data_IF_174657331378
#
_entry.id   IF_174657331378
#
_cell.length_a   1.000
_cell.length_b   1.000
_cell.length_c   1.000
_cell.angle_alpha   90.00
_cell.angle_beta   90.00
_cell.angle_gamma   90.00
#
_symmetry.space_group_name_H-M   'P 1'
#
loop_
_entity.id
_entity.type
_entity.pdbx_description
1 polymer ?
#
# COMPACT_ATOMS: atom_id res chain seq x y z
N UNK A 1 2.59 8.99 5.28
CA UNK A 1 4.05 9.10 6.12
C UNK A 1 3.83 10.23 7.39
N UNK A 2 4.50 10.17 8.16
CA UNK A 2 4.37 11.25 9.11
C UNK A 2 5.05 11.82 8.97
N UNK A 3 5.18 13.25 9.58
CA UNK A 3 6.03 14.05 9.97
C UNK A 3 7.39 13.70 10.22
N UNK A 4 7.40 12.58 11.39
CA UNK A 4 8.77 12.24 11.88
C UNK A 4 9.73 11.67 10.50
N UNK A 5 8.58 11.03 9.58
CA UNK A 5 9.27 10.35 8.56
C UNK A 5 10.52 11.19 7.41
N UNK A 6 10.21 12.68 7.82
CA UNK A 6 10.99 13.55 6.25
C UNK A 6 12.31 13.54 5.79
N UNK A 7 12.94 13.15 7.27
CA UNK A 7 14.52 12.71 7.58
C UNK A 7 14.93 11.89 7.02
N UNK A 8 14.40 10.59 7.23
CA UNK A 8 14.33 9.31 6.46
C UNK A 8 14.02 9.19 5.22
N UNK A 9 12.65 9.65 4.82
CA UNK A 9 12.77 10.24 3.52
C UNK A 9 13.00 10.97 2.37
N UNK A 10 13.86 12.08 3.03
CA UNK A 10 14.90 12.58 2.16
C UNK A 10 16.30 12.48 1.87
N UNK A 11 16.52 11.33 2.88
CA UNK A 11 17.79 10.72 2.83
C UNK A 11 17.52 9.40 1.62
N UNK A 12 16.61 9.16 1.67
CA UNK A 12 16.43 8.06 0.40
C UNK A 12 15.94 8.52 -0.58
N UNK A 13 15.34 10.06 -0.59
CA UNK A 13 14.95 10.35 -2.44
C UNK A 13 16.51 11.07 -2.77
N UNK A 14 17.37 11.63 -1.58
CA UNK A 14 18.62 11.94 -1.97
C UNK A 14 19.41 10.96 -2.48
N UNK A 15 19.39 9.64 -1.90
CA UNK A 15 19.77 8.51 -2.47
C UNK A 15 19.78 7.98 -3.67
N UNK A 16 18.67 7.91 -3.81
CA UNK A 16 18.48 7.21 -5.13
C UNK A 16 18.40 8.55 -6.31
N UNK A 17 18.75 9.69 -5.73
CA UNK A 17 19.32 11.08 -7.05
C UNK A 17 19.87 10.64 -7.31
N UNK A 18 21.18 10.02 -6.46
CA UNK A 18 22.55 10.38 -6.99
C UNK A 18 22.61 8.94 -7.83
N UNK A 19 22.07 7.92 -7.40
CA UNK A 19 21.91 6.90 -8.87
C UNK A 19 21.53 7.08 -10.23
N UNK A 20 20.66 7.51 -10.00
CA UNK A 20 20.14 8.16 -11.48
C UNK A 20 20.75 9.67 -11.74
N UNK A 21 21.68 10.21 -11.20
CA UNK A 21 22.36 11.33 -11.48
C UNK A 21 21.55 12.54 -11.72
N UNK A 22 20.11 12.46 -10.73
CA UNK A 22 19.89 13.93 -10.19
C UNK A 22 19.79 14.64 -8.95
N UNK A 23 19.36 16.17 -9.49
CA UNK A 23 19.52 16.79 -8.35
C UNK A 23 18.22 16.80 -7.73
N UNK A 24 18.17 16.39 -6.45
CA UNK A 24 17.17 16.29 -5.63
C UNK A 24 17.30 17.55 -4.44
N UNK A 25 16.03 18.83 -5.01
CA UNK A 25 16.41 19.75 -3.84
C UNK A 25 15.42 19.80 -2.55
N UNK A 26 15.13 20.61 -1.62
CA UNK A 26 14.13 20.43 -0.96
C UNK A 26 12.51 20.81 -1.21
N UNK A 27 12.57 21.53 -2.47
CA UNK A 27 11.43 21.57 -2.94
C UNK A 27 11.02 19.78 -3.30
N UNK A 28 11.34 19.49 -4.61
CA UNK A 28 11.28 18.40 -5.02
C UNK A 28 11.21 17.56 -3.50
N UNK A 29 11.81 17.26 -3.06
CA UNK A 29 11.45 16.15 -1.68
C UNK A 29 10.18 16.83 -1.05
N UNK A 30 9.99 17.91 -0.72
CA UNK A 30 8.74 18.07 -0.04
C UNK A 30 7.36 18.00 -0.82
N UNK A 31 7.15 17.84 -2.64
CA UNK A 31 6.65 17.66 -3.51
C UNK A 31 5.76 16.28 -3.35
N UNK A 32 7.03 15.18 -3.53
CA UNK A 32 7.15 13.53 -2.91
C UNK A 32 6.73 13.48 -1.84
N UNK A 33 6.85 14.09 -0.51
CA UNK A 33 6.32 13.33 0.77
C UNK A 33 4.84 13.42 0.75
N UNK A 34 3.90 15.15 0.53
CA UNK A 34 3.11 15.39 0.05
C UNK A 34 2.40 14.47 -0.86
N UNK A 35 2.94 14.11 -1.98
CA UNK A 35 2.10 13.21 -2.72
C UNK A 35 2.12 11.80 -2.17
N UNK A 36 3.11 11.36 -1.44
CA UNK A 36 2.92 9.82 -0.67
C UNK A 36 2.34 9.68 0.42
N UNK A 37 1.38 10.88 0.56
CA UNK A 37 1.44 11.24 2.48
C UNK A 37 0.57 10.00 2.53
N UNK A 38 -0.28 8.92 1.84
CA UNK A 38 -0.96 8.13 2.11
C UNK A 38 -0.73 6.53 2.50
N UNK A 39 0.77 6.98 2.08
CA UNK A 39 1.45 5.22 2.08
C UNK A 39 2.28 5.58 3.73
N UNK A 40 2.90 4.50 4.07
CA UNK A 40 3.67 4.56 5.49
C UNK A 40 5.28 4.42 4.61
N UNK A 41 6.48 4.61 5.44
CA UNK A 41 7.54 4.73 4.81
C UNK A 41 8.25 3.73 4.34
N UNK A 42 8.04 2.65 4.91
CA UNK A 42 8.09 1.27 4.93
C UNK A 42 7.47 1.01 3.41
N UNK A 43 6.26 1.27 3.25
CA UNK A 43 5.47 1.19 2.02
C UNK A 43 6.08 2.18 1.02
N UNK A 44 6.62 2.97 0.94
CA UNK A 44 7.49 4.12 -0.05
C UNK A 44 9.21 3.39 -0.63
N UNK A 45 9.45 2.91 0.84
CA UNK A 45 10.65 2.36 0.63
C UNK A 45 10.65 0.71 -0.05
N UNK A 46 9.62 0.34 -0.16
CA UNK A 46 9.59 -1.15 -0.77
C UNK A 46 9.39 -0.79 -2.14
N UNK A 47 8.33 0.27 -2.20
CA UNK A 47 8.05 0.21 -3.75
C UNK A 47 9.11 1.36 -4.47
N UNK A 48 10.03 2.24 -3.73
CA UNK A 48 11.45 2.20 -4.73
C UNK A 48 12.42 1.06 -5.32
N UNK A 49 12.29 0.29 -4.13
CA UNK A 49 13.22 -1.17 -4.24
C UNK A 49 12.62 -1.66 -5.55
N UNK A 50 11.52 -1.87 -5.52
CA UNK A 50 10.45 -2.34 -6.67
C UNK A 50 10.81 -1.85 -8.12
N UNK A 51 10.55 -0.79 -7.66
CA UNK A 51 11.00 0.38 -9.41
C UNK A 51 12.15 0.23 -9.91
N UNK A 52 13.37 -0.09 -8.65
CA UNK A 52 14.73 -0.04 -9.18
C UNK A 52 15.15 -1.64 -9.83
N UNK A 53 14.14 -2.59 -9.50
CA UNK A 53 14.28 -3.64 -9.88
C UNK A 53 13.52 -3.83 -11.25
N UNK A 54 12.76 -3.07 -11.67
CA UNK A 54 11.91 -3.38 -12.75
C UNK A 54 12.76 -3.08 -14.18
N UNK A 55 13.27 -3.70 -15.16
CA UNK A 55 13.82 -3.91 -16.22
C UNK A 55 13.85 -2.60 -17.28
N UNK A 56 12.25 -2.81 -17.20
CA UNK A 56 11.79 -1.40 -18.39
C UNK A 56 11.96 -0.12 -17.55
N UNK A 57 11.05 0.11 -16.60
CA UNK A 57 10.52 1.36 -15.71
C UNK A 57 12.27 1.91 -14.81
N UNK A 58 12.98 0.71 -14.03
CA UNK A 58 13.72 1.29 -13.27
C UNK A 58 15.19 1.82 -14.18
N UNK A 59 15.02 2.12 -15.50
CA UNK A 59 16.13 2.89 -15.81
C UNK A 59 15.90 4.39 -15.69
N UNK A 60 14.70 4.77 -15.38
CA UNK A 60 14.20 6.43 -14.90
C UNK A 60 13.93 6.22 -13.36
N UNK A 61 14.23 7.84 -13.23
CA UNK A 61 14.02 8.10 -11.85
C UNK A 61 12.47 8.06 -11.36
N UNK A 62 12.05 7.53 -10.27
CA UNK A 62 10.65 6.58 -10.15
C UNK A 62 9.79 8.23 -9.96
N UNK A 63 8.95 8.43 -10.79
CA UNK A 63 7.71 9.69 -10.56
C UNK A 63 6.72 9.07 -9.31
N UNK A 64 6.00 10.16 -8.49
CA UNK A 64 5.47 9.51 -7.18
C UNK A 64 4.52 8.54 -7.97
N UNK A 65 3.63 8.78 -8.91
CA UNK A 65 2.73 8.06 -9.55
C UNK A 65 3.15 6.29 -9.66
N UNK A 66 4.54 6.39 -10.44
CA UNK A 66 5.23 4.82 -10.22
C UNK A 66 5.42 4.10 -8.62
N UNK A 67 5.81 5.46 -7.46
CA UNK A 67 5.43 4.59 -6.20
C UNK A 67 4.29 4.11 -5.78
N UNK A 68 3.80 5.29 -6.21
CA UNK A 68 1.94 4.62 -5.50
C UNK A 68 1.41 3.50 -6.28
N UNK A 69 1.56 3.26 -7.37
CA UNK A 69 1.38 2.03 -8.16
C UNK A 69 1.94 0.95 -8.13
N UNK A 70 3.57 0.93 -7.51
CA UNK A 70 4.15 -0.16 -6.67
C UNK A 70 3.57 -0.79 -5.64
N UNK A 71 3.75 0.19 -4.77
CA UNK A 71 3.33 0.13 -3.28
C UNK A 71 1.82 -0.66 -3.44
N UNK A 72 0.89 0.00 -4.07
CA UNK A 72 -0.80 -1.25 -3.76
C UNK A 72 -0.70 -2.11 -4.93
N UNK A 73 0.39 -2.70 -6.02
CA UNK A 73 0.93 -3.98 -6.93
C UNK A 73 1.16 -4.86 -5.33
N UNK A 74 1.63 -4.72 -4.65
CA UNK A 74 2.01 -5.56 -3.60
C UNK A 74 1.28 -5.83 -2.74
N UNK A 75 -0.11 -5.46 -2.34
CA UNK A 75 -1.39 -5.90 -1.98
C UNK A 75 -1.96 -7.30 -2.84
N UNK A 76 -2.20 -8.03 -2.30
CA UNK A 76 -2.14 -9.40 -2.83
C UNK A 76 -3.99 -9.12 -3.63
N UNK A 77 -4.71 -9.70 -4.73
CA UNK A 77 -6.19 -9.67 -4.66
C UNK A 77 -6.86 -10.44 -3.22
N UNK A 78 -5.79 -10.75 -2.61
CA UNK A 78 -7.37 -11.43 -1.17
C UNK A 78 -6.78 -10.49 -0.03
N UNK A 79 -5.83 -9.64 -0.40
CA UNK A 79 -5.51 -8.49 1.31
C UNK A 79 -6.31 -7.69 1.06
N UNK A 80 -6.92 -7.29 -0.54
CA UNK A 80 -7.30 -6.03 -0.68
C UNK A 80 -9.13 -6.47 -0.60
N UNK A 81 -9.38 -7.71 -1.05
CA UNK A 81 -10.52 -8.09 -0.83
C UNK A 81 -11.07 -8.50 1.17
N UNK A 82 -9.85 -8.42 1.98
CA UNK A 82 -9.91 -9.06 3.21
C UNK A 82 -10.28 -7.66 3.97
N UNK A 83 -9.50 -6.77 3.05
CA UNK A 83 -10.06 -5.37 3.98
C UNK A 83 -11.45 -4.79 3.46
N UNK A 84 -11.96 -4.84 2.88
CA UNK A 84 -12.88 -4.43 1.92
C UNK A 84 -14.18 -5.91 2.94
N UNK A 85 -14.02 -6.88 3.01
CA UNK A 85 -15.08 -7.88 3.66
C UNK A 85 -15.06 -7.34 4.68
N UNK A 86 -13.82 -7.08 5.90
CA UNK A 86 -13.69 -6.81 7.31
C UNK A 86 -14.61 -5.28 7.80
N UNK A 87 -14.58 -4.28 6.30
CA UNK A 87 -15.40 -3.43 6.52
C UNK A 87 -16.76 -3.13 6.26
N UNK A 88 -17.47 -4.51 5.33
CA UNK A 88 -18.47 -4.79 5.50
C UNK A 88 -18.98 -5.89 6.60
N UNK A 89 -18.19 -6.27 7.05
CA UNK A 89 -18.78 -7.48 8.42
C UNK A 89 -18.91 -6.29 9.64
N UNK A 90 -18.25 -5.43 9.54
CA UNK A 90 -18.26 -4.50 10.53
C UNK A 90 -19.53 -3.32 10.73
N UNK A 91 -19.52 -2.85 9.31
CA UNK A 91 -21.11 -2.27 9.21
C UNK A 91 -22.18 -3.17 9.09
N UNK A 92 -22.11 -4.29 8.46
CA UNK A 92 -23.80 -5.30 8.99
C UNK A 92 -23.87 -5.49 10.58
N UNK A 93 -22.56 -6.18 11.31
CA UNK A 93 -22.63 -6.05 12.41
C UNK A 93 -23.26 -4.96 13.25
N UNK A 94 -22.70 -3.78 13.02
CA UNK A 94 -23.01 -2.39 13.59
C UNK A 94 -24.85 -2.00 13.37
N UNK A 95 -25.26 -2.32 12.23
CA UNK A 95 -26.62 -2.38 12.15
C UNK A 95 -27.28 -3.43 12.51
N UNK A 96 -26.98 -4.35 12.42
CA UNK A 96 -27.72 -5.42 13.84
C UNK A 96 -27.81 -5.01 15.03
N UNK A 97 -26.62 -4.30 15.46
CA UNK A 97 -27.13 -4.04 16.95
C UNK A 97 -27.91 -3.17 17.06
N UNK A 98 -28.20 -2.12 15.87
CA UNK A 98 -28.80 -0.67 16.01
C UNK A 98 -30.79 -1.39 15.69
N UNK A 99 -30.73 -2.36 14.80
CA UNK A 99 -32.38 -2.41 13.83
C UNK A 99 -32.44 -3.97 15.17
N UNK A 100 -31.23 -4.55 15.83
CA UNK A 100 -32.33 -5.37 16.98
C UNK A 100 -32.38 -6.81 16.50
N UNK A 101 -32.36 -6.85 15.11
CA UNK A 101 -32.83 -8.21 14.58
C UNK A 101 -31.80 -8.95 13.58
N UNK A 102 -31.02 -10.21 14.32
CA UNK A 102 -30.01 -11.03 13.65
C UNK A 102 -29.83 -11.53 12.02
N UNK A 103 -29.54 -10.94 11.32
CA UNK A 103 -29.27 -11.62 9.71
C UNK A 103 -28.18 -13.40 10.39
N UNK A 104 -28.97 -13.88 10.17
CA UNK A 104 -28.47 -15.49 10.27
C UNK A 104 -28.43 -15.41 8.77
N UNK A 105 -27.31 -16.19 7.65
CA UNK A 105 -26.76 -16.90 6.85
C UNK A 105 -25.79 -17.50 6.88
N UNK A 106 -25.21 -18.63 7.93
CA UNK A 106 -23.95 -19.20 7.55
C UNK A 106 -23.67 -19.68 5.98
N UNK A 107 -22.51 -19.59 5.87
CA UNK A 107 -21.82 -20.15 4.46
C UNK A 107 -21.26 -21.34 5.57
N UNK A 108 -22.44 -22.60 5.45
CA UNK A 108 -21.89 -23.60 5.33
C UNK A 108 -20.75 -24.54 4.89
N UNK A 109 -19.54 -25.10 5.32
CA UNK A 109 -18.82 -25.95 5.21
C UNK A 109 -18.79 -26.48 3.70
N UNK A 110 -17.70 -26.66 3.54
CA UNK A 110 -17.07 -27.61 2.79
C UNK A 110 -15.31 -28.13 3.05
N UNK A 111 -15.19 -28.98 3.85
CA UNK A 111 -14.28 -29.70 4.75
C UNK A 111 -15.19 -31.16 4.75
N UNK A 112 -14.84 -31.84 3.94
CA UNK A 112 -14.61 -33.61 3.66
C UNK A 112 -14.81 -34.29 2.49
N UNK A 113 -13.50 -34.96 2.10
CA UNK A 113 -13.34 -36.02 1.08
C UNK A 113 -12.31 -36.51 0.48
N UNK A 114 -11.59 -37.05 1.53
CA UNK A 114 -10.02 -37.66 1.45
C UNK A 114 -10.66 -39.10 1.22
N UNK A 115 -10.11 -39.88 -0.11
CA UNK A 115 -9.57 -41.53 0.49
C UNK A 115 -11.13 -42.09 -0.35
N UNK A 116 -10.96 -42.63 -1.35
CA UNK A 116 -10.50 -44.24 -1.65
C UNK A 116 -9.17 -43.77 -2.91
#
# INVERSE_FOLDING_TARGET
MQKTDVKAFSELLTRVGKLYKRSVDTDIIGMYFRSLSSLSFEEVEKAIDSHMADTDKGQYFPKPADIMRNAQRGKSPIQIQNEQVAHTWLSKKMEEHRTGIPAYSATQINQSGATL
#
